data_IF_266699275320
#
_entry.id   IF_266699275320
#
_cell.length_a   1.000
_cell.length_b   1.000
_cell.length_c   1.000
_cell.angle_alpha   90.00
_cell.angle_beta   90.00
_cell.angle_gamma   90.00
#
_symmetry.space_group_name_H-M   'P 1'
#
loop_
_entity.id
_entity.type
_entity.pdbx_description
1 polymer ?
#
# COMPACT_ATOMS: atom_id res chain seq x y z
N UNK A 1 -2.43 -21.09 -12.76
CA UNK A 1 -3.87 -21.10 -13.09
C UNK A 1 -4.10 -20.18 -12.97
N UNK A 2 -5.78 -19.50 -13.74
CA UNK A 2 -6.05 -18.53 -13.73
C UNK A 2 -7.26 -18.65 -12.90
N UNK A 3 -7.80 -17.56 -11.93
CA UNK A 3 -8.82 -17.44 -11.29
C UNK A 3 -9.58 -16.60 -11.40
N UNK A 4 -10.32 -16.45 -12.70
CA UNK A 4 -11.62 -15.27 -12.85
C UNK A 4 -12.80 -14.99 -11.25
N UNK A 5 -13.27 -13.93 -11.10
CA UNK A 5 -14.14 -13.85 -9.91
C UNK A 5 -15.80 -14.64 -10.13
N UNK A 6 -15.92 -14.75 -8.88
CA UNK A 6 -17.10 -15.37 -8.68
C UNK A 6 -17.88 -14.57 -7.69
N UNK A 7 -17.64 -13.19 -7.57
CA UNK A 7 -17.94 -12.12 -6.92
C UNK A 7 -17.05 -11.45 -5.95
N UNK A 8 -17.28 -10.93 -5.03
CA UNK A 8 -16.37 -9.42 -4.34
C UNK A 8 -14.68 -9.79 -4.03
N UNK A 9 -14.62 -11.52 -4.30
CA UNK A 9 -13.08 -11.34 -4.31
C UNK A 9 -12.85 -13.00 -5.74
N UNK A 10 -11.37 -12.57 -6.33
CA UNK A 10 -10.92 -13.88 -7.09
C UNK A 10 -10.49 -15.25 -6.28
N UNK A 11 -9.38 -14.84 -4.96
CA UNK A 11 -9.36 -15.88 -4.23
C UNK A 11 -9.20 -15.10 -2.77
N UNK A 12 -10.11 -15.54 -2.00
CA UNK A 12 -10.15 -15.52 -0.38
C UNK A 12 -9.66 -16.35 0.44
N UNK A 13 -8.53 -16.63 1.00
CA UNK A 13 -7.73 -17.51 1.91
C UNK A 13 -8.08 -17.31 3.19
N UNK A 14 -9.08 -17.28 3.35
CA UNK A 14 -9.74 -17.39 5.18
C UNK A 14 -9.08 -18.50 6.36
N UNK A 15 -8.48 -17.95 7.71
CA UNK A 15 -8.16 -19.04 8.20
C UNK A 15 -7.27 -20.09 8.04
N UNK A 16 -5.93 -19.61 7.42
CA UNK A 16 -5.18 -20.45 7.20
C UNK A 16 -4.40 -20.34 7.54
N UNK A 17 -3.64 -21.82 8.30
CA UNK A 17 -2.11 -21.63 9.16
C UNK A 17 -0.89 -21.61 8.31
N UNK A 18 -0.95 -22.19 7.10
CA UNK A 18 0.49 -21.84 5.98
C UNK A 18 -0.55 -22.20 4.58
N UNK A 19 0.06 -21.15 3.66
CA UNK A 19 -0.08 -20.78 1.92
C UNK A 19 1.18 -20.64 1.18
N UNK A 20 0.81 -21.28 0.42
CA UNK A 20 1.69 -20.63 -0.76
C UNK A 20 0.50 -20.85 -2.00
N UNK A 21 0.51 -19.00 -2.51
CA UNK A 21 0.02 -18.89 -4.05
C UNK A 21 1.92 -18.74 -4.84
N UNK A 22 1.32 -19.42 -6.05
CA UNK A 22 2.54 -19.61 -7.29
C UNK A 22 1.88 -19.52 -8.45
N UNK A 23 2.93 -18.53 -9.65
CA UNK A 23 2.47 -18.92 -10.64
C UNK A 23 1.39 -19.13 -10.76
N UNK A 24 0.07 -17.92 -10.53
CA UNK A 24 -0.95 -18.06 -10.52
C UNK A 24 -1.48 -16.55 -11.29
N UNK A 25 -2.73 -16.22 -11.78
CA UNK A 25 -3.17 -15.24 -12.50
C UNK A 25 -4.60 -14.97 -11.86
N UNK A 26 -4.72 -13.84 -10.58
CA UNK A 26 -5.94 -13.40 -10.58
C UNK A 26 -6.61 -12.29 -11.20
N UNK A 27 -7.72 -12.08 -12.64
CA UNK A 27 -8.14 -10.99 -12.97
C UNK A 27 -9.55 -11.05 -12.54
N UNK A 28 -9.59 -9.70 -12.74
CA UNK A 28 -11.19 -9.32 -12.73
C UNK A 28 -11.93 -9.45 -11.96
N UNK A 29 -11.54 -9.55 -10.82
CA UNK A 29 -12.32 -9.45 -9.11
C UNK A 29 -13.19 -8.60 -9.32
N UNK A 30 -14.68 -8.95 -8.99
CA UNK A 30 -15.57 -8.04 -9.51
C UNK A 30 -15.97 -7.20 -9.98
N UNK A 31 -15.75 -8.09 -11.50
CA UNK A 31 -15.79 -7.69 -12.78
C UNK A 31 -16.46 -7.69 -14.12
N UNK A 32 -17.38 -8.75 -13.83
CA UNK A 32 -18.17 -9.69 -15.05
C UNK A 32 -19.36 -8.69 -15.63
N UNK A 33 -18.82 -7.23 -16.06
CA UNK A 33 -19.79 -6.60 -17.00
C UNK A 33 -20.60 -6.11 -16.28
N UNK A 34 -21.26 -5.77 -15.08
CA UNK A 34 -22.59 -5.85 -14.93
C UNK A 34 -22.81 -5.09 -13.37
N UNK A 35 -21.72 -4.64 -12.22
CA UNK A 35 -22.35 -4.24 -10.87
C UNK A 35 -23.30 -2.92 -10.60
N UNK A 36 -24.43 -2.63 -10.74
CA UNK A 36 -25.33 -1.42 -9.82
C UNK A 36 -25.16 -1.89 -8.47
N UNK A 37 -23.80 -1.52 -7.77
CA UNK A 37 -23.80 -0.98 -6.67
C UNK A 37 -24.44 0.64 -6.11
N UNK A 38 -24.98 0.49 -5.03
CA UNK A 38 -25.07 1.71 -4.61
C UNK A 38 -24.18 1.97 -2.94
N UNK A 39 -23.65 3.45 -3.20
CA UNK A 39 -22.79 3.44 -2.14
C UNK A 39 -23.06 3.61 -0.91
N UNK A 40 -22.47 3.75 0.09
CA UNK A 40 -21.16 2.99 0.26
C UNK A 40 -21.53 1.45 0.01
N UNK A 41 -20.46 0.80 -0.98
CA UNK A 41 -20.08 -0.45 -0.74
C UNK A 41 -18.64 -0.98 -1.09
N UNK A 42 -18.60 -2.23 -0.76
CA UNK A 42 -17.52 -3.08 -0.07
C UNK A 42 -16.71 -3.25 -1.08
N UNK A 43 -15.54 -2.77 -0.95
CA UNK A 43 -13.81 -3.02 -1.70
C UNK A 43 -13.67 -4.56 -1.81
N UNK A 44 -13.65 -4.92 -3.05
CA UNK A 44 -13.53 -6.65 -3.59
C UNK A 44 -11.73 -6.35 -3.30
N UNK A 45 -10.98 -7.43 -2.90
CA UNK A 45 -9.90 -7.42 -3.49
C UNK A 45 -9.83 -8.89 -4.57
N UNK A 46 -8.12 -8.84 -5.05
CA UNK A 46 -8.06 -10.01 -6.31
C UNK A 46 -7.76 -11.24 -5.54
N UNK A 47 -6.59 -11.12 -4.79
CA UNK A 47 -6.51 -12.09 -3.84
C UNK A 47 -6.18 -11.35 -1.92
N UNK A 48 -6.90 -12.26 -1.32
CA UNK A 48 -6.86 -12.10 -0.12
C UNK A 48 -6.55 -12.97 0.86
N UNK A 49 -5.15 -12.63 1.76
CA UNK A 49 -5.19 -13.50 3.02
C UNK A 49 -5.74 -12.76 4.23
N UNK A 50 -6.54 -13.63 4.61
CA UNK A 50 -7.47 -13.04 6.06
C UNK A 50 -7.49 -13.64 7.15
N UNK A 51 -7.14 -13.25 8.27
CA UNK A 51 -6.29 -14.07 9.40
C UNK A 51 -5.96 -15.58 8.98
N UNK A 52 -4.49 -14.99 8.60
CA UNK A 52 -3.68 -16.58 8.16
C UNK A 52 -2.11 -16.30 9.15
N UNK A 53 -1.60 -17.06 9.41
CA UNK A 53 -0.01 -17.42 10.04
C UNK A 53 0.34 -17.70 9.05
N UNK A 54 1.00 -17.89 8.02
CA UNK A 54 2.23 -17.78 7.56
C UNK A 54 1.86 -17.72 5.68
N UNK A 55 1.24 -16.79 4.90
CA UNK A 55 1.20 -16.56 3.78
C UNK A 55 2.18 -16.07 2.97
N UNK A 56 2.51 -17.19 1.97
CA UNK A 56 3.25 -16.60 0.55
C UNK A 56 2.78 -16.80 -0.51
N UNK A 57 3.32 -15.47 -1.78
CA UNK A 57 2.62 -15.54 -2.84
C UNK A 57 3.85 -14.58 -3.84
N UNK A 58 3.88 -15.93 -5.19
CA UNK A 58 5.14 -15.10 -6.26
C UNK A 58 4.74 -15.72 -7.18
N UNK A 59 5.78 -14.75 -8.02
CA UNK A 59 5.92 -15.26 -9.19
C UNK A 59 4.17 -15.27 -9.99
N UNK A 60 3.46 -14.67 -9.74
CA UNK A 60 1.77 -14.35 -9.69
C UNK A 60 1.07 -12.93 -10.14
N UNK A 61 0.35 -12.97 -10.68
CA UNK A 61 -0.41 -11.73 -11.60
C UNK A 61 -1.46 -11.28 -11.44
N UNK A 62 -1.99 -10.13 -10.87
CA UNK A 62 -2.83 -9.52 -9.96
C UNK A 62 -3.67 -8.34 -10.19
N UNK A 63 -4.40 -7.92 -11.22
CA UNK A 63 -4.90 -7.43 -11.87
C UNK A 63 -6.67 -7.13 -12.21
N UNK A 64 -6.64 -6.22 -12.74
CA UNK A 64 -8.13 -5.54 -12.83
C UNK A 64 -9.24 -5.60 -12.12
N UNK A 65 -8.88 -5.49 -10.58
CA UNK A 65 -9.59 -5.41 -9.31
C UNK A 65 -9.93 -4.06 -8.67
N UNK A 66 -11.45 -4.09 -8.82
CA UNK A 66 -12.15 -2.93 -8.46
C UNK A 66 -11.58 -2.07 -7.30
N UNK A 67 -11.04 -2.80 -6.00
CA UNK A 67 -10.85 -2.44 -5.21
C UNK A 67 -9.41 -2.67 -5.32
N UNK A 68 -9.04 -3.53 -4.14
CA UNK A 68 -7.38 -3.97 -3.57
C UNK A 68 -6.95 -4.91 -4.69
N UNK A 69 -5.78 -5.47 -5.09
CA UNK A 69 -5.32 -6.13 -6.02
C UNK A 69 -4.82 -7.45 -5.01
N UNK A 70 -3.64 -6.98 -3.78
CA UNK A 70 -3.24 -8.15 -3.04
C UNK A 70 -3.48 -7.57 -1.98
N UNK A 71 -4.77 -7.93 -0.97
CA UNK A 71 -4.89 -7.88 0.57
C UNK A 71 -3.93 -8.75 1.58
N UNK A 72 -3.17 -8.54 2.30
CA UNK A 72 -3.32 -9.05 3.68
C UNK A 72 -3.57 -8.17 4.93
N UNK A 73 -5.02 -9.05 5.01
CA UNK A 73 -5.50 -8.25 6.63
C UNK A 73 -5.35 -9.22 7.67
N UNK A 74 -5.70 -9.03 8.89
CA UNK A 74 -5.27 -9.77 10.27
C UNK A 74 -4.66 -10.77 9.69
N UNK A 75 -3.04 -10.64 9.24
CA UNK A 75 -2.14 -11.87 8.41
C UNK A 75 -0.79 -11.45 9.82
N UNK A 76 -0.27 -12.42 10.48
CA UNK A 76 1.19 -12.39 11.30
C UNK A 76 2.59 -12.75 10.87
N UNK A 77 2.47 -13.67 9.37
CA UNK A 77 3.91 -13.68 8.57
C UNK A 77 3.44 -13.74 7.59
N UNK A 78 3.58 -12.34 6.24
CA UNK A 78 3.87 -12.48 4.86
C UNK A 78 4.72 -12.30 4.02
N UNK A 79 4.55 -13.48 2.55
CA UNK A 79 6.20 -12.58 2.02
C UNK A 79 5.20 -12.67 0.50
N UNK A 80 5.38 -11.16 -0.14
CA UNK A 80 4.99 -11.17 -1.47
C UNK A 80 6.10 -10.88 -3.02
N UNK A 81 6.43 -11.69 -3.23
CA UNK A 81 7.64 -11.60 -4.25
C UNK A 81 7.37 -11.27 -5.84
N UNK A 82 7.60 -10.79 -6.96
CA UNK A 82 7.98 -11.52 -7.99
C UNK A 82 6.66 -11.64 -8.96
N UNK A 83 5.38 -11.29 -7.96
CA UNK A 83 4.55 -10.01 -9.01
C UNK A 83 4.26 -9.41 -9.62
N UNK A 84 3.41 -9.58 -10.35
CA UNK A 84 2.61 -8.10 -11.17
C UNK A 84 1.28 -7.40 -10.62
N UNK A 85 1.58 -6.37 -10.04
CA UNK A 85 0.10 -6.19 -9.79
C UNK A 85 -0.30 -4.76 -10.37
N UNK A 86 -1.54 -4.92 -11.14
CA UNK A 86 -1.75 -3.70 -11.86
C UNK A 86 -3.21 -3.56 -12.32
N UNK A 87 -3.48 -2.42 -12.76
CA UNK A 87 -4.66 -1.68 -13.15
C UNK A 87 -5.66 -1.89 -12.20
N UNK A 88 -5.48 -2.51 -10.75
CA UNK A 88 -5.99 -2.27 -9.45
C UNK A 88 -6.68 -0.77 -8.82
N UNK A 89 -7.96 -0.52 -8.73
CA UNK A 89 -8.13 0.57 -7.45
C UNK A 89 -6.87 0.96 -6.91
N UNK A 90 -6.29 -0.29 -6.15
CA UNK A 90 -4.89 -0.27 -5.23
C UNK A 90 -4.46 -1.59 -5.33
N UNK A 91 -3.63 -1.17 -5.73
CA UNK A 91 -2.68 -2.80 -6.18
C UNK A 91 -1.87 -3.39 -4.93
N UNK A 92 -1.54 -2.75 -3.80
CA UNK A 92 -1.25 -3.63 -2.15
C UNK A 92 -1.94 -2.98 -1.51
N UNK A 93 -2.65 -3.35 -0.54
CA UNK A 93 -2.92 -3.48 0.78
C UNK A 93 -2.70 -4.38 1.99
N UNK A 94 -1.88 -3.54 3.08
CA UNK A 94 -1.91 -3.96 4.13
C UNK A 94 -2.51 -3.48 5.66
N UNK A 95 -3.30 -4.29 6.17
CA UNK A 95 -4.34 -3.88 6.73
C UNK A 95 -4.08 -5.06 7.82
N UNK A 96 -3.69 -4.43 9.48
CA UNK A 96 -4.10 -4.86 10.73
C UNK A 96 -3.15 -6.18 10.45
N UNK A 97 -1.74 -6.35 9.89
CA UNK A 97 -1.22 -7.42 9.18
C UNK A 97 0.65 -6.98 10.00
N UNK A 98 0.94 -8.07 10.61
CA UNK A 98 2.40 -7.72 11.17
C UNK A 98 3.55 -8.92 9.95
N UNK A 99 4.84 -8.35 10.46
CA UNK A 99 5.63 -9.61 9.59
C UNK A 99 5.72 -9.78 8.38
N UNK A 100 5.44 -8.83 7.25
CA UNK A 100 5.25 -9.00 6.08
C UNK A 100 6.30 -7.78 5.20
N UNK A 101 6.71 -8.93 3.97
CA UNK A 101 7.87 -8.61 3.57
C UNK A 101 6.91 -8.81 1.90
N UNK A 102 7.01 -7.26 1.38
CA UNK A 102 6.43 -7.14 -0.17
C UNK A 102 7.99 -6.90 -1.35
N UNK A 103 8.75 -7.31 -1.73
CA UNK A 103 9.72 -7.18 -2.34
C UNK A 103 9.47 -7.64 -4.06
N UNK A 104 10.60 -6.76 -4.63
CA UNK A 104 10.98 -7.52 -6.26
C UNK A 104 9.87 -7.55 -6.97
N UNK A 105 8.55 -6.59 -6.34
CA UNK A 105 7.54 -7.00 -7.53
C UNK A 105 7.60 -5.90 -8.58
N UNK A 106 6.38 -5.80 -9.58
CA UNK A 106 6.36 -4.70 -10.43
C UNK A 106 4.75 -4.52 -10.12
N UNK A 107 4.51 -3.04 -10.14
CA UNK A 107 3.22 -2.66 -9.81
C UNK A 107 3.36 -1.32 -10.61
N UNK A 108 2.33 -1.44 -11.56
CA UNK A 108 1.93 -0.57 -12.15
C UNK A 108 0.40 -0.10 -13.04
N UNK A 109 0.13 1.01 -13.69
CA UNK A 109 -1.45 1.19 -14.03
C UNK A 109 -1.38 1.78 -15.59
N UNK A 110 -1.58 1.24 -15.86
CA UNK A 110 -1.73 1.17 -17.69
C UNK A 110 -2.84 3.13 -18.12
N UNK A 111 -1.91 3.76 -18.47
CA UNK A 111 -2.30 5.11 -18.93
C UNK A 111 -3.76 4.80 -19.94
N UNK A 112 -4.84 5.63 -19.41
CA UNK A 112 -5.87 5.63 -19.91
C UNK A 112 -7.06 4.20 -19.80
N UNK A 113 -6.50 3.28 -19.45
CA UNK A 113 -7.22 2.04 -18.56
C UNK A 113 -8.44 2.45 -17.34
N UNK A 114 -7.28 3.94 -16.53
CA UNK A 114 -8.50 3.95 -15.42
C UNK A 114 -9.46 4.43 -14.60
N UNK A 115 -10.38 4.86 -15.72
CA UNK A 115 -11.81 5.11 -15.25
C UNK A 115 -12.43 4.11 -15.10
N UNK A 116 -12.35 3.21 -15.78
CA UNK A 116 -13.34 1.97 -15.21
C UNK A 116 -12.72 0.98 -14.47
N UNK A 117 -11.41 1.20 -13.82
CA UNK A 117 -10.69 0.45 -13.20
C UNK A 117 -10.06 0.87 -11.69
N UNK A 118 -9.98 2.55 -11.28
CA UNK A 118 -9.84 2.79 -10.31
C UNK A 118 -11.13 3.19 -9.16
N UNK A 119 -12.37 3.32 -9.87
CA UNK A 119 -13.44 3.35 -8.87
C UNK A 119 -13.79 2.13 -8.09
N UNK A 120 -13.27 2.37 -6.87
CA UNK A 120 -13.70 1.11 -6.26
C UNK A 120 -15.23 1.08 -5.65
N UNK A 121 -15.95 1.84 -5.71
CA UNK A 121 -17.49 1.85 -6.04
C UNK A 121 -18.15 2.29 -7.48
N UNK A 122 -18.93 1.76 -7.86
CA UNK A 122 -19.46 2.32 -8.95
C UNK A 122 -20.54 3.51 -8.93
N UNK A 123 -21.24 3.57 -7.87
CA UNK A 123 -21.96 4.73 -7.43
C UNK A 123 -21.06 5.86 -7.08
N UNK A 124 -20.20 5.17 -6.39
CA UNK A 124 -18.71 6.98 -6.48
C UNK A 124 -18.75 7.75 -7.55
N UNK A 125 -19.67 8.95 -7.37
CA UNK A 125 -19.47 9.64 -8.53
C UNK A 125 -18.26 10.96 -8.55
N UNK A 126 -17.38 10.79 -7.38
CA UNK A 126 -16.15 11.21 -7.12
C UNK A 126 -14.88 11.01 -7.95
N UNK A 127 -14.61 12.02 -8.56
CA UNK A 127 -13.41 11.88 -9.22
C UNK A 127 -12.22 11.32 -8.42
N UNK A 128 -12.04 10.30 -9.06
CA UNK A 128 -10.22 9.20 -8.39
C UNK A 128 -9.23 9.58 -9.07
N UNK A 129 -8.56 10.33 -8.46
CA UNK A 129 -7.19 10.90 -9.25
C UNK A 129 -6.53 10.05 -10.11
N UNK A 130 -5.78 8.59 -9.06
CA UNK A 130 -5.01 7.44 -9.83
C UNK A 130 -5.41 6.01 -8.74
N UNK A 131 -5.06 5.21 -10.03
CA UNK A 131 -4.94 3.84 -8.47
C UNK A 131 -4.03 3.96 -7.66
N UNK A 132 -4.14 3.52 -6.18
CA UNK A 132 -2.85 3.68 -5.43
C UNK A 132 -1.73 2.06 -5.94
N UNK A 133 -0.41 2.84 -5.19
CA UNK A 133 0.56 1.98 -5.09
C UNK A 133 0.47 0.81 -4.04
N UNK A 134 0.72 1.16 -3.01
CA UNK A 134 0.55 0.53 -1.50
C UNK A 134 -0.09 1.38 -0.51
N UNK A 135 -0.89 0.73 -0.21
CA UNK A 135 -1.55 1.87 1.28
C UNK A 135 -1.41 0.54 2.30
N UNK A 136 -0.98 1.41 3.75
CA UNK A 136 -0.70 1.25 4.74
C UNK A 136 -1.51 1.55 6.25
N UNK A 137 -2.45 0.26 6.34
CA UNK A 137 -3.99 0.88 7.48
C UNK A 137 -3.86 -0.02 8.27
N UNK A 138 -4.73 0.42 9.69
CA UNK A 138 -5.53 -0.72 10.59
C UNK A 138 -6.90 0.47 10.56
N UNK A 139 -7.90 -0.87 10.39
CA UNK A 139 -9.00 -0.63 10.00
C UNK A 139 -10.06 -1.03 11.52
N UNK A 140 -8.93 -1.98 11.93
CA UNK A 140 -9.53 -2.70 13.32
C UNK A 140 -10.57 -3.70 13.09
N UNK A 141 -10.71 -4.66 11.90
CA UNK A 141 -11.39 -5.45 11.39
C UNK A 141 -11.06 -6.39 12.47
N UNK A 142 -12.25 -7.49 12.45
CA UNK A 142 -12.41 -8.51 13.36
C UNK A 142 -12.87 -9.81 12.82
N UNK A 143 -12.15 -11.48 13.04
CA UNK A 143 -12.82 -12.19 12.00
C UNK A 143 -13.73 -12.97 12.14
N UNK A 144 -14.55 -13.12 12.98
CA UNK A 144 -15.32 -13.55 13.97
C UNK A 144 -15.99 -12.55 15.16
N UNK A 145 -14.90 -12.14 15.85
CA UNK A 145 -15.56 -11.28 17.07
C UNK A 145 -16.25 -9.91 16.00
N UNK A 146 -16.70 -9.20 17.28
CA UNK A 146 -17.42 -7.94 17.54
C UNK A 146 -17.20 -6.75 18.04
N UNK A 147 -17.21 -5.39 18.18
CA UNK A 147 -16.64 -4.25 18.96
C UNK A 147 -15.11 -4.22 18.99
N UNK A 148 -14.81 -3.98 17.67
CA UNK A 148 -13.16 -3.61 18.29
C UNK A 148 -12.98 -2.23 19.01
N UNK A 149 -11.56 -2.83 19.27
CA UNK A 149 -11.11 -1.53 20.47
C UNK A 149 -9.22 -1.64 20.02
N UNK A 150 -9.27 -0.53 20.30
CA UNK A 150 -7.54 -0.50 19.76
C UNK A 150 -6.87 -0.51 21.08
N UNK A 151 -6.19 -1.67 21.50
CA UNK A 151 -5.57 -2.12 22.63
C UNK A 151 -3.86 -2.27 22.61
N UNK A 152 -2.56 -1.73 23.16
CA UNK A 152 -1.51 -2.34 22.96
C UNK A 152 -0.97 -2.56 21.58
N UNK A 153 -1.03 -1.39 20.49
CA UNK A 153 -1.10 -1.81 19.52
C UNK A 153 -1.52 -2.94 18.56
N UNK A 154 -2.87 -3.35 18.91
CA UNK A 154 -3.31 -4.92 18.22
C UNK A 154 -4.97 -4.12 18.35
N UNK A 155 -5.98 -4.71 17.48
CA UNK A 155 -7.22 -4.92 17.48
C UNK A 155 -7.85 -5.81 17.93
N UNK A 156 -8.30 -5.21 19.58
CA UNK A 156 -8.97 -6.66 20.15
C UNK A 156 -10.89 -6.44 19.87
N UNK A 157 -10.67 -7.73 19.26
CA UNK A 157 -12.54 -7.95 19.61
C UNK A 157 -12.94 -8.93 20.66
N UNK A 158 -14.18 -8.72 20.52
CA UNK A 158 -14.72 -9.34 21.62
C UNK A 158 -16.05 -10.08 21.00
N UNK A 159 -16.21 -11.09 21.85
CA UNK A 159 -17.30 -12.29 21.14
C UNK A 159 -16.92 -12.46 19.43
N UNK A 160 -16.47 -14.01 19.21
CA UNK A 160 -15.46 -13.96 20.22
C UNK A 160 -14.40 -13.02 20.79
N UNK A 161 -13.70 -13.49 22.26
CA UNK A 161 -12.00 -12.57 22.01
C UNK A 161 -11.09 -13.17 20.90
N UNK A 162 -10.82 -11.70 19.97
CA UNK A 162 -9.77 -12.13 19.44
C UNK A 162 -8.95 -10.76 19.68
N UNK A 163 -7.44 -11.53 18.87
CA UNK A 163 -6.82 -9.73 19.23
C UNK A 163 -5.84 -9.87 17.40
N UNK A 164 -5.78 -8.76 16.79
CA UNK A 164 -5.33 -9.05 15.33
C UNK A 164 -4.36 -8.14 15.88
N UNK A 165 -2.52 -7.86 15.36
CA UNK A 165 -1.78 -7.08 15.55
C UNK A 165 -2.15 -5.74 14.68
N UNK A 166 -1.88 -4.52 14.69
CA UNK A 166 -1.40 -3.46 13.82
C UNK A 166 -0.24 -3.43 13.41
N UNK A 167 -0.29 -3.12 11.98
CA UNK A 167 1.31 -2.73 11.34
C UNK A 167 2.07 -2.78 11.97
N UNK A 168 3.08 -3.75 12.18
CA UNK A 168 4.25 -3.80 12.81
C UNK A 168 5.14 -4.68 11.93
N UNK A 169 6.33 -4.16 11.74
CA UNK A 169 7.56 -4.67 10.64
C UNK A 169 7.17 -5.28 9.37
N UNK A 170 6.67 -4.32 8.28
CA UNK A 170 6.59 -4.26 7.43
C UNK A 170 7.88 -4.09 6.04
N UNK A 171 8.55 -4.73 5.21
CA UNK A 171 9.32 -4.19 4.79
C UNK A 171 9.03 -4.08 2.65
N UNK A 172 8.83 -3.12 2.88
CA UNK A 172 8.65 -2.60 1.32
C UNK A 172 10.09 -2.48 0.24
N UNK A 173 10.68 -3.21 -0.14
CA UNK A 173 11.88 -3.02 -1.13
C UNK A 173 12.08 -3.38 -2.20
N UNK A 174 13.31 -2.80 -3.04
CA UNK A 174 13.29 -3.23 -4.43
C UNK A 174 12.16 -3.73 -5.64
N UNK A 175 11.41 -3.02 -5.23
CA UNK A 175 9.76 -2.56 -5.91
C UNK A 175 9.83 -1.74 -6.87
N UNK A 176 8.88 -1.96 -8.43
CA UNK A 176 9.39 -0.96 -8.96
C UNK A 176 7.77 -0.60 -9.42
N UNK A 177 7.13 0.72 -9.14
CA UNK A 177 6.28 1.49 -8.98
C UNK A 177 6.11 2.44 -10.28
N UNK A 178 5.07 2.13 -11.09
CA UNK A 178 4.89 2.98 -12.26
C UNK A 178 3.71 3.14 -12.87
N UNK A 179 3.79 4.76 -13.08
CA UNK A 179 2.57 5.75 -13.48
C UNK A 179 1.11 4.78 -11.96
N UNK A 180 1.70 4.99 -10.84
CA UNK A 180 0.92 4.79 -9.47
C UNK A 180 0.56 6.06 -8.77
N UNK A 181 -0.71 6.60 -8.76
CA UNK A 181 -0.82 8.00 -8.50
C UNK A 181 -0.86 8.38 -7.15
N UNK A 182 -0.95 7.67 -6.03
CA UNK A 182 -0.36 7.99 -4.84
C UNK A 182 1.03 6.46 -4.81
N UNK A 183 1.94 6.64 -4.88
CA UNK A 183 2.72 5.42 -4.48
C UNK A 183 2.95 4.80 -3.44
N UNK A 184 3.08 5.94 -2.23
CA UNK A 184 2.80 5.05 -0.97
C UNK A 184 1.92 5.81 -0.26
N UNK A 185 0.69 4.96 -0.01
CA UNK A 185 -0.33 5.91 1.24
C UNK A 185 0.14 5.26 2.58
N UNK A 186 -0.25 5.92 3.80
CA UNK A 186 -0.24 5.58 5.34
C UNK A 186 -1.96 6.24 5.65
N UNK A 187 -2.80 5.16 6.17
CA UNK A 187 -4.05 6.05 6.19
C UNK A 187 -4.57 5.33 7.86
N UNK A 188 -5.09 6.32 8.40
CA UNK A 188 -5.54 5.86 9.81
C UNK A 188 -6.67 5.20 10.08
N UNK A 189 -7.15 4.60 9.19
CA UNK A 189 -8.54 3.62 9.04
C UNK A 189 -9.44 3.82 9.61
N UNK A 190 -9.71 2.77 10.31
CA UNK A 190 -11.26 3.38 10.96
C UNK A 190 -11.37 4.51 11.72
N UNK A 191 -12.06 5.33 12.03
CA UNK A 191 -12.34 6.32 13.05
C UNK A 191 -13.60 6.22 14.13
N UNK A 192 -14.51 5.18 13.97
CA UNK A 192 -15.38 4.71 14.82
C UNK A 192 -14.81 4.09 15.83
N UNK A 193 -13.49 3.55 16.21
CA UNK A 193 -13.23 2.65 16.79
C UNK A 193 -12.87 3.32 18.42
N UNK A 194 -12.98 2.77 19.36
CA UNK A 194 -12.02 2.85 20.53
C UNK A 194 -10.93 2.67 20.64
N UNK A 195 -9.98 3.89 21.18
CA UNK A 195 -8.54 3.51 21.27
C UNK A 195 -7.73 3.95 20.63
N UNK A 196 -6.37 3.86 20.40
CA UNK A 196 -5.34 4.46 19.61
C UNK A 196 -4.63 2.98 18.75
N UNK A 197 -4.87 3.07 17.62
CA UNK A 197 -4.47 2.96 16.37
C UNK A 197 -2.73 2.87 16.68
N UNK A 198 -2.17 2.57 15.68
CA UNK A 198 -0.43 1.90 15.91
C UNK A 198 -0.05 1.67 14.43
N UNK A 199 0.55 2.41 13.75
CA UNK A 199 2.06 1.58 12.38
C UNK A 199 3.10 1.99 13.08
N UNK A 200 3.67 0.82 13.07
CA UNK A 200 5.19 0.95 13.65
C UNK A 200 6.47 0.30 12.67
N UNK A 201 7.58 0.40 12.84
CA UNK A 201 8.53 -0.40 12.31
C UNK A 201 8.06 -0.50 10.85
N UNK A 202 7.78 0.59 9.88
CA UNK A 202 7.67 0.49 8.40
C UNK A 202 8.81 1.07 7.81
N UNK A 203 9.63 0.20 7.05
CA UNK A 203 10.46 0.32 5.86
C UNK A 203 10.46 0.15 4.53
N UNK A 204 10.82 1.31 4.22
CA UNK A 204 10.34 1.30 2.85
C UNK A 204 11.94 1.76 1.93
N UNK A 205 12.31 0.47 1.45
CA UNK A 205 13.78 1.25 0.62
C UNK A 205 14.02 0.60 -0.19
N UNK A 206 15.37 0.90 -1.01
CA UNK A 206 15.58 0.66 -2.61
C UNK A 206 14.37 0.48 -3.76
N UNK A 207 13.05 0.94 -3.62
CA UNK A 207 12.39 0.75 -4.15
C UNK A 207 12.40 1.99 -5.40
N UNK A 208 12.02 1.81 -7.27
CA UNK A 208 11.67 2.64 -7.52
C UNK A 208 10.41 3.19 -8.36
N UNK A 209 9.99 4.82 -8.35
CA UNK A 209 9.00 4.94 -8.52
C UNK A 209 9.00 6.14 -9.59
N UNK A 210 8.16 5.57 -10.38
CA UNK A 210 8.43 6.59 -11.77
C UNK A 210 6.87 6.77 -12.55
N UNK A 211 6.95 7.76 -12.72
CA UNK A 211 5.46 8.26 -13.79
C UNK A 211 4.71 8.44 -11.62
N UNK A 212 3.47 9.10 -12.32
CA UNK A 212 2.24 9.66 -11.99
C UNK A 212 1.16 8.99 -13.12
N UNK A 213 0.03 8.70 -12.75
CA UNK A 213 -1.13 9.53 -13.09
C UNK A 213 -2.03 10.01 -12.00
N UNK A 214 -2.92 10.97 -13.00
CA UNK A 214 -3.49 11.76 -12.38
C UNK A 214 -4.80 12.49 -13.25
N UNK A 215 -5.74 12.27 -12.91
CA UNK A 215 -6.88 13.53 -13.47
C UNK A 215 -7.17 14.65 -13.33
N UNK A 216 -7.24 15.83 -14.39
CA UNK A 216 -6.73 16.79 -13.94
C UNK A 216 -8.13 16.96 -13.54
N UNK A 217 -7.79 18.52 -12.46
CA UNK A 217 -9.38 18.96 -11.83
C UNK A 217 -8.84 18.49 -10.13
N UNK A 218 -8.63 17.65 -10.04
CA UNK A 218 -8.39 17.41 -8.67
C UNK A 218 -7.60 17.85 -7.35
N UNK A 219 -7.91 17.90 -6.33
CA UNK A 219 -6.85 17.87 -5.14
C UNK A 219 -5.63 17.68 -5.46
N UNK A 220 -4.41 17.67 -4.90
CA UNK A 220 -3.01 16.82 -5.33
C UNK A 220 -3.07 16.37 -3.70
N UNK A 221 -3.22 14.53 -4.46
CA UNK A 221 -2.39 13.95 -3.21
C UNK A 221 -0.63 13.91 -3.47
N UNK A 222 -0.14 13.40 -2.25
CA UNK A 222 1.18 13.23 -2.51
C UNK A 222 1.38 11.95 -2.96
N UNK A 223 2.45 11.58 -3.83
CA UNK A 223 3.41 10.75 -4.24
C UNK A 223 3.70 9.63 -3.43
N UNK A 224 3.67 10.18 -1.97
CA UNK A 224 4.19 9.67 -0.74
C UNK A 224 2.77 10.46 0.27
N UNK A 225 1.92 9.97 0.75
CA UNK A 225 0.95 10.83 1.32
C UNK A 225 1.08 9.57 2.58
N UNK A 226 0.29 10.99 3.50
CA UNK A 226 0.22 10.21 5.42
C UNK A 226 -1.02 11.10 5.51
N UNK A 227 -2.36 10.46 5.77
CA UNK A 227 -3.05 11.24 6.26
C UNK A 227 -3.98 10.51 7.72
N UNK A 228 -3.92 11.31 8.74
CA UNK A 228 -4.26 11.18 10.09
C UNK A 228 -5.36 12.29 10.64
N UNK A 229 -6.02 12.97 9.95
CA UNK A 229 -6.82 14.26 10.51
C UNK A 229 -7.82 14.03 11.65
N UNK A 230 -7.99 12.77 11.78
CA UNK A 230 -9.13 12.30 12.16
C UNK A 230 -8.95 12.34 13.73
N UNK A 231 -10.36 12.42 14.60
CA UNK A 231 -10.26 12.92 16.08
C UNK A 231 -11.35 12.24 16.27
N UNK A 232 -11.14 11.64 17.51
CA UNK A 232 -12.28 11.12 18.77
C UNK A 232 -12.85 11.63 19.35
N UNK A 233 -13.95 12.47 19.44
CA UNK A 233 -14.95 13.53 19.96
C UNK A 233 -15.38 12.36 21.11
N UNK A 234 -15.89 11.26 20.77
CA UNK A 234 -16.81 10.53 22.04
C UNK A 234 -15.44 9.95 22.56
N UNK A 235 -14.34 9.51 22.27
CA UNK A 235 -13.39 9.05 23.49
C UNK A 235 -12.15 10.03 23.74
N UNK A 236 -12.40 10.99 23.54
CA UNK A 236 -11.35 12.44 23.69
C UNK A 236 -10.07 12.25 23.27
N UNK A 237 -10.19 11.36 22.34
CA UNK A 237 -8.50 10.78 21.90
C UNK A 237 -8.30 10.29 20.50
N UNK A 238 -7.14 10.92 19.86
CA UNK A 238 -6.86 10.95 18.56
C UNK A 238 -7.02 9.19 17.99
N UNK A 239 -6.91 9.14 16.52
CA UNK A 239 -6.85 7.76 16.02
C UNK A 239 -5.40 6.89 15.96
N UNK A 240 -4.54 7.27 16.05
CA UNK A 240 -3.44 6.62 15.24
C UNK A 240 -2.25 7.29 16.14
N UNK A 241 -0.87 6.74 15.77
CA UNK A 241 0.29 6.82 15.56
C UNK A 241 1.11 6.27 14.80
N UNK A 242 2.63 7.29 14.52
CA UNK A 242 3.40 6.64 13.61
C UNK A 242 4.98 6.11 13.99
N UNK A 243 5.63 5.07 14.05
CA UNK A 243 6.66 4.70 15.10
C UNK A 243 7.85 4.62 14.01
N UNK A 244 9.06 4.40 13.76
CA UNK A 244 9.73 3.63 13.36
C UNK A 244 9.46 3.64 11.58
N UNK A 245 9.03 4.71 11.00
CA UNK A 245 8.62 4.85 9.61
C UNK A 245 10.29 5.18 8.98
N UNK A 246 11.18 4.44 8.11
CA UNK A 246 12.12 5.06 7.44
C UNK A 246 11.23 4.62 5.67
N UNK A 247 11.81 5.45 5.35
CA UNK A 247 11.39 5.80 3.60
C UNK A 247 13.13 6.02 2.86
N UNK A 248 13.65 5.58 2.81
CA UNK A 248 14.95 5.53 2.13
C UNK A 248 15.66 5.10 1.25
N UNK A 249 16.77 5.54 0.10
CA UNK A 249 17.04 5.07 -0.47
C UNK A 249 16.11 4.67 -1.83
N UNK A 250 15.11 5.87 -2.00
CA UNK A 250 14.20 5.32 -3.16
C UNK A 250 14.53 6.40 -4.27
N UNK A 251 14.10 6.21 -5.17
CA UNK A 251 13.62 7.07 -6.32
C UNK A 251 12.41 7.18 -6.49
N UNK A 252 12.24 8.72 -6.78
CA UNK A 252 10.81 9.09 -6.92
C UNK A 252 11.20 10.25 -8.00
N UNK A 253 10.42 9.83 -9.13
CA UNK A 253 10.63 10.54 -9.92
C UNK A 253 8.61 10.22 -10.85
N UNK A 254 8.27 11.86 -11.59
CA UNK A 254 7.59 11.82 -12.30
C UNK A 254 7.84 13.22 -13.23
N UNK A 255 6.30 13.50 -14.38
CA UNK A 255 6.13 14.50 -14.78
C UNK A 255 5.92 15.37 -14.61
N UNK A 256 6.85 16.63 -14.02
CA UNK A 256 6.86 17.39 -12.79
C UNK A 256 5.62 19.00 -13.96
N UNK A 257 5.81 18.81 -15.46
CA UNK A 257 5.15 19.44 -15.95
C UNK A 257 3.95 19.18 -15.75
N UNK A 258 3.35 17.81 -16.07
CA UNK A 258 2.22 17.54 -16.72
C UNK A 258 1.71 16.76 -14.99
N UNK A 259 2.14 16.88 -14.49
CA UNK A 259 1.47 17.22 -12.99
C UNK A 259 1.88 18.10 -11.89
N UNK A 260 1.79 19.36 -11.87
CA UNK A 260 2.47 20.45 -11.54
C UNK A 260 2.10 20.59 -10.18
N UNK A 261 0.80 20.29 -9.85
CA UNK A 261 0.40 20.19 -8.70
C UNK A 261 0.35 19.34 -7.44
N UNK A 262 1.07 17.86 -8.10
CA UNK A 262 2.05 16.94 -7.33
C UNK A 262 2.52 17.10 -6.60
N UNK A 263 2.26 17.00 -5.17
CA UNK A 263 3.19 16.99 -3.83
C UNK A 263 4.29 15.86 -3.84
N UNK A 264 5.42 15.95 -3.84
CA UNK A 264 6.45 15.14 -3.40
C UNK A 264 6.19 14.09 -2.45
N UNK A 265 5.77 14.81 -0.81
CA UNK A 265 5.41 13.95 -0.05
C UNK A 265 3.93 15.46 0.47
N UNK A 266 3.01 14.55 0.69
CA UNK A 266 2.32 15.15 1.43
C UNK A 266 1.69 14.35 2.71
N UNK A 267 1.70 15.28 4.23
CA UNK A 267 1.13 14.90 5.36
C UNK A 267 0.22 15.45 6.03
N UNK A 268 -0.72 14.71 6.08
CA UNK A 268 -1.70 15.72 7.16
C UNK A 268 -2.08 14.61 8.36
N UNK A 269 -2.08 15.75 9.27
CA UNK A 269 -2.12 15.27 10.49
C UNK A 269 -2.94 16.31 11.54
N UNK A 270 -4.03 15.62 12.53
CA UNK A 270 -4.78 16.35 13.20
C UNK A 270 -3.62 17.03 14.35
N UNK A 271 -4.15 18.46 14.78
CA UNK A 271 -3.18 19.15 15.65
C UNK A 271 -2.84 18.38 16.74
N UNK A 272 -3.43 17.81 17.24
CA UNK A 272 -3.78 17.04 18.36
C UNK A 272 -3.26 15.64 18.50
N UNK A 273 -2.73 15.57 17.19
CA UNK A 273 -2.17 13.60 16.77
C UNK A 273 -1.34 13.29 18.46
N UNK A 274 -2.16 11.85 18.85
CA UNK A 274 -1.90 11.61 19.92
C UNK A 274 -0.34 10.81 20.32
N UNK A 275 0.42 10.76 19.53
CA UNK A 275 1.95 10.00 19.29
C UNK A 275 2.82 10.35 18.69
N UNK A 276 4.08 10.06 18.74
CA UNK A 276 5.38 10.14 17.77
C UNK A 276 4.66 10.46 16.10
N UNK A 277 5.29 11.31 15.36
CA UNK A 277 5.30 11.45 13.56
C UNK A 277 6.74 11.05 13.61
N UNK A 278 7.28 10.10 13.86
CA UNK A 278 8.61 9.47 13.78
C UNK A 278 8.40 8.51 12.38
N UNK A 279 8.46 9.37 11.17
CA UNK A 279 8.46 9.37 9.92
C UNK A 279 10.07 10.12 9.16
N UNK A 280 11.14 9.45 8.35
CA UNK A 280 12.23 10.32 8.27
C UNK A 280 12.39 9.73 6.68
N UNK A 281 12.94 10.16 5.96
CA UNK A 281 13.20 10.38 4.59
C UNK A 281 14.95 10.36 4.81
N UNK A 282 15.93 9.78 4.20
CA UNK A 282 16.78 9.67 3.58
C UNK A 282 17.70 8.97 2.92
N UNK A 283 18.39 9.43 1.68
CA UNK A 283 19.46 8.82 0.90
C UNK A 283 18.41 8.65 -0.19
N UNK A 284 17.15 9.44 -0.69
CA UNK A 284 16.28 9.32 -1.44
C UNK A 284 16.74 10.32 -2.71
N UNK A 285 16.34 9.73 -3.78
CA UNK A 285 16.46 10.93 -5.02
C UNK A 285 15.29 11.14 -5.77
N UNK A 286 15.07 12.40 -5.30
CA UNK A 286 13.56 12.80 -5.76
C UNK A 286 14.07 13.99 -7.08
N UNK A 287 12.85 13.97 -8.01
CA UNK A 287 12.49 14.77 -9.28
C UNK A 287 12.19 16.45 -8.67
N UNK A 288 11.54 16.25 -7.26
CA UNK A 288 11.22 17.58 -7.17
C UNK A 288 11.43 17.44 -5.46
N UNK A 289 12.02 19.26 -5.08
CA UNK A 289 11.98 19.28 -3.30
C UNK A 289 10.99 19.24 -2.29
N UNK A 290 10.73 19.02 -1.55
CA UNK A 290 9.88 19.33 -0.21
C UNK A 290 10.61 19.57 1.03
N UNK A 291 9.36 19.98 2.04
CA UNK A 291 9.65 20.24 3.30
C UNK A 291 10.44 19.14 4.33
N UNK A 292 10.19 17.79 3.89
CA UNK A 292 10.95 16.76 4.49
C UNK A 292 11.87 15.95 4.09
N UNK A 293 12.91 16.48 3.29
CA UNK A 293 13.98 16.01 2.45
C UNK A 293 15.07 15.57 3.73
N UNK A 294 15.30 14.54 3.56
CA UNK A 294 16.95 14.00 4.58
C UNK A 294 18.04 14.63 4.50
N UNK A 295 18.98 14.63 4.79
CA UNK A 295 20.15 15.25 5.18
C UNK A 295 21.19 14.50 3.75
N UNK A 296 21.14 13.56 3.21
CA UNK A 296 21.51 12.47 2.34
C UNK A 296 20.25 12.42 0.93
N UNK A 297 19.39 13.05 1.12
CA UNK A 297 18.46 13.11 -0.19
C UNK A 297 19.24 14.02 -1.67
N UNK A 298 19.01 13.58 -2.62
CA UNK A 298 19.05 14.36 -3.70
C UNK A 298 17.79 14.78 -4.51
N UNK A 299 18.32 15.81 -4.66
CA UNK A 299 17.02 16.48 -6.10
C UNK A 299 17.40 16.60 -7.21
N UNK A 300 17.05 16.23 -8.20
CA UNK A 300 17.56 15.80 -9.57
C UNK A 300 16.23 15.98 -10.26
N UNK A 301 16.20 17.70 -11.12
CA UNK A 301 14.90 18.25 -11.71
C UNK A 301 15.24 17.50 -13.47
N UNK A 302 16.03 16.96 -13.62
CA UNK A 302 16.50 17.05 -15.11
C UNK A 302 15.71 14.92 -15.10
N UNK A 303 15.98 14.28 -13.79
CA UNK A 303 15.43 13.13 -14.33
C UNK A 303 14.12 13.10 -15.05
N UNK A 304 13.99 11.94 -16.00
CA UNK A 304 12.96 11.47 -16.45
C UNK A 304 11.50 11.15 -15.81
N UNK A 305 10.89 11.45 -16.53
CA UNK A 305 9.18 11.66 -15.73
C UNK A 305 8.26 10.80 -15.82
N UNK A 306 8.39 9.99 -16.74
CA UNK A 306 7.75 8.81 -17.44
C UNK A 306 9.11 8.04 -18.27
N UNK A 307 8.82 6.95 -18.23
CA UNK A 307 9.28 5.71 -19.48
C UNK A 307 8.54 4.51 -20.05
N UNK A 308 8.95 3.99 -20.75
CA UNK A 308 7.61 3.67 -21.36
C UNK A 308 7.08 1.98 -20.56
N UNK A 309 5.47 1.44 -20.69
CA UNK A 309 5.45 0.65 -19.81
C UNK A 309 6.64 -0.58 -19.70
N UNK A 310 6.82 -0.95 -18.70
CA UNK A 310 7.80 -2.08 -17.86
C UNK A 310 6.81 -3.32 -18.13
N UNK A 311 6.41 -3.82 -18.92
CA UNK A 311 5.15 -4.88 -19.13
C UNK A 311 5.95 -6.28 -18.99
N UNK A 312 6.95 -6.37 -19.67
CA UNK A 312 7.58 -7.84 -19.85
C UNK A 312 8.80 -8.49 -19.41
N UNK A 313 9.35 -7.67 -18.53
CA UNK A 313 10.61 -8.34 -17.82
C UNK A 313 10.88 -7.45 -16.16
N UNK A 314 10.24 -7.83 -15.36
CA UNK A 314 11.23 -8.01 -14.35
C UNK A 314 12.61 -7.81 -14.09
N UNK A 315 13.16 -9.03 -14.87
CA UNK A 315 14.32 -9.70 -15.42
C UNK A 315 15.20 -8.73 -16.30
N UNK A 316 14.29 -7.76 -16.93
CA UNK A 316 15.23 -6.63 -17.64
C UNK A 316 15.75 -5.42 -17.12
N UNK A 317 15.38 -5.19 -16.00
CA UNK A 317 15.77 -3.84 -15.13
C UNK A 317 16.90 -4.63 -14.76
N UNK A 318 17.77 -4.30 -15.56
CA UNK A 318 19.45 -5.07 -14.85
C UNK A 318 19.33 -3.25 -13.80
N UNK A 319 19.98 -3.13 -12.57
CA UNK A 319 20.25 -1.80 -12.37
C UNK A 319 21.75 -1.66 -12.95
N UNK A 320 21.99 -0.17 -13.66
CA UNK A 320 23.40 -0.16 -14.04
C UNK A 320 24.40 -1.03 -13.04
N UNK A 321 25.73 -1.20 -13.24
CA UNK A 321 26.58 -2.10 -12.92
C UNK A 321 27.07 -1.03 -11.50
N UNK A 322 27.76 0.17 -11.51
CA UNK A 322 27.50 0.70 -10.19
C UNK A 322 26.42 1.30 -9.56
N UNK A 323 25.07 0.46 -9.19
CA UNK A 323 24.31 0.63 -8.40
C UNK A 323 23.86 -0.75 -7.97
N UNK A 324 24.37 -1.74 -8.47
CA UNK A 324 24.00 -3.16 -8.21
C UNK A 324 24.20 -3.39 -6.27
N UNK A 325 24.99 -2.79 -5.73
CA UNK A 325 25.43 -2.81 -4.54
C UNK A 325 23.94 -2.01 -3.53
N UNK A 326 22.87 -1.39 -4.17
CA UNK A 326 21.87 -0.87 -3.54
C UNK A 326 20.59 -1.78 -3.88
N UNK A 327 20.58 -2.64 -4.69
CA UNK A 327 19.32 -3.68 -5.19
C UNK A 327 19.92 -5.01 -4.04
N UNK A 328 21.13 -5.14 -3.65
CA UNK A 328 21.57 -6.64 -3.32
C UNK A 328 21.57 -6.28 -1.89
N UNK A 329 21.21 -4.69 -1.54
CA UNK A 329 21.37 -4.63 0.09
C UNK A 329 20.36 -5.68 0.77
N UNK A 330 20.03 -6.53 0.95
CA UNK A 330 19.23 -7.13 2.36
C UNK A 330 19.55 -6.28 3.31
N UNK A 331 18.78 -5.77 4.13
CA UNK A 331 19.31 -4.38 4.86
C UNK A 331 20.19 -5.10 5.80
N UNK A 332 21.29 -4.44 6.25
CA UNK A 332 22.37 -4.65 7.03
C UNK A 332 21.84 -5.71 8.16
N UNK A 333 21.71 -6.55 8.51
CA UNK A 333 21.26 -6.87 9.18
C UNK A 333 20.48 -6.34 10.15
N UNK A 334 19.15 -6.22 10.25
CA UNK A 334 18.02 -5.10 11.06
C UNK A 334 17.96 -6.77 12.36
N UNK A 335 18.47 -6.25 13.36
CA UNK A 335 18.60 -7.29 14.46
C UNK A 335 17.03 -7.39 15.00
N UNK A 336 16.32 -8.58 13.78
CA UNK A 336 15.54 -9.70 14.31
C UNK A 336 16.16 -10.14 15.17
N UNK A 337 16.73 -10.02 16.75
CA UNK A 337 15.80 -11.12 17.45
C UNK A 337 14.63 -12.10 17.41
N UNK A 338 14.64 -13.33 16.74
CA UNK A 338 13.76 -14.05 16.55
C UNK A 338 13.69 -14.50 17.90
N UNK A 339 13.26 -13.86 19.02
CA UNK A 339 12.84 -14.40 20.39
C UNK A 339 10.77 -14.40 20.58
#
# INVERSE_FOLDING_TARGET
MIVDSVGSFSMLLRNVDTILVRNCSSLYSSRPGADELTSPCQWPSGIKFYNSTESTIHDSEIAYTRGEGLNFQNCVKGQAYRNRLHDNGLNFYNENSARISFHHNLIYNTPGIGPDYWRNCPADTDVIWASGGILIANEGSCDEGNFPVFQDCATRCSFPDETFLNVDSLFVYNNIFQNTGNAIGFWEGATSIAGVNCIRNVFIFNNTMIGALGMPGVSSTGFVSLFFPGYNFLFNSNYSYLQNVRVNNNIFTYDTDEYPQMKPVSMVFHPLHPGPKDITFDGNLWVENHAYTGPNDLIRPTLTGSTSLLTDSLSAITPCFENMEWIYARPTLFPFSLE
#
